data_IF_605266181807
#
_entry.id   IF_605266181807
#
_cell.length_a   1.000
_cell.length_b   1.000
_cell.length_c   1.000
_cell.angle_alpha   90.00
_cell.angle_beta   90.00
_cell.angle_gamma   90.00
#
_symmetry.space_group_name_H-M   'P 1'
#
loop_
_entity.id
_entity.type
_entity.pdbx_description
1 polymer ?
#
# COMPACT_ATOMS: atom_id res chain seq x y z
N UNK A 1 -27.70 5.86 -10.00
CA UNK A 1 -29.49 6.00 -9.51
C UNK A 1 -29.57 5.36 -8.56
N UNK A 2 -30.13 4.33 -8.44
CA UNK A 2 -30.64 3.18 -7.84
C UNK A 2 -30.08 2.98 -6.31
N UNK A 3 -29.33 2.95 -6.07
CA UNK A 3 -28.36 2.86 -4.65
C UNK A 3 -28.74 4.56 -4.29
N UNK A 4 -29.22 5.58 -4.60
CA UNK A 4 -29.81 6.55 -4.18
C UNK A 4 -30.99 7.14 -3.96
N UNK A 5 -31.97 5.79 -4.51
CA UNK A 5 -32.95 6.12 -4.12
C UNK A 5 -33.23 5.57 -2.55
N UNK A 6 -34.85 6.17 -2.06
CA UNK A 6 -35.13 5.27 -1.14
C UNK A 6 -35.56 3.87 -1.16
N UNK A 7 -35.84 3.10 -0.30
CA UNK A 7 -36.52 1.58 -0.24
C UNK A 7 -37.73 1.25 -0.66
N UNK A 8 -38.59 2.33 -0.03
CA UNK A 8 -39.75 2.39 -1.03
C UNK A 8 -39.70 2.89 -2.54
N UNK A 9 -39.00 3.62 -2.92
CA UNK A 9 -39.06 4.34 -4.71
C UNK A 9 -38.28 2.97 -5.12
N UNK A 10 -37.37 1.91 -4.74
CA UNK A 10 -37.19 1.02 -4.97
C UNK A 10 -37.98 -0.18 -4.92
N UNK A 11 -38.54 0.03 -4.21
CA UNK A 11 -39.93 -1.16 -4.34
C UNK A 11 -40.70 -0.75 -5.25
N UNK A 12 -41.41 0.05 -5.61
CA UNK A 12 -42.22 0.62 -6.38
C UNK A 12 -41.63 0.64 -7.45
N UNK A 13 -40.74 0.63 -8.15
CA UNK A 13 -39.81 0.84 -9.28
C UNK A 13 -39.64 -0.68 -9.82
N UNK A 14 -39.37 -1.35 -8.45
CA UNK A 14 -39.64 -3.28 -8.91
C UNK A 14 -41.20 -3.94 -9.16
N UNK A 15 -41.79 -3.22 -8.80
CA UNK A 15 -43.17 -3.77 -8.68
C UNK A 15 -44.12 -3.49 -10.44
N UNK A 16 -43.09 -1.80 -10.58
CA UNK A 16 -43.81 -1.52 -11.86
C UNK A 16 -43.20 -2.18 -13.12
N UNK A 17 -41.64 -2.62 -13.25
CA UNK A 17 -40.91 -3.72 -13.64
C UNK A 17 -41.33 -4.85 -13.93
N UNK A 18 -42.13 -5.15 -12.96
CA UNK A 18 -42.47 -6.66 -13.12
C UNK A 18 -43.82 -6.87 -13.72
N UNK A 19 -44.68 -5.88 -13.27
CA UNK A 19 -45.79 -5.49 -14.32
C UNK A 19 -45.77 -5.58 -15.93
N UNK A 20 -44.72 -4.27 -16.17
CA UNK A 20 -44.61 -4.62 -17.31
C UNK A 20 -43.64 -5.51 -18.15
N UNK A 21 -43.19 -6.40 -17.39
CA UNK A 21 -42.60 -7.71 -18.01
C UNK A 21 -43.73 -8.54 -18.10
N UNK A 22 -44.24 -8.43 -17.55
CA UNK A 22 -45.86 -9.66 -17.84
C UNK A 22 -46.62 -9.30 -19.32
N UNK A 23 -46.07 -8.29 -19.84
CA UNK A 23 -46.73 -8.14 -21.61
C UNK A 23 -45.83 -8.24 -22.48
N UNK A 24 -45.86 -8.30 -23.67
CA UNK A 24 -45.07 -8.24 -25.14
C UNK A 24 -43.94 -8.08 -24.68
N UNK A 25 -42.82 -8.40 -24.85
CA UNK A 25 -41.26 -7.85 -24.79
C UNK A 25 -41.33 -7.28 -25.89
N UNK A 26 -41.60 -7.57 -26.98
CA UNK A 26 -41.48 -6.29 -28.62
C UNK A 26 -41.93 -5.77 -28.16
N UNK A 27 -42.88 -5.43 -27.41
CA UNK A 27 -43.77 -4.02 -27.31
C UNK A 27 -42.79 -2.94 -26.22
N UNK A 28 -41.79 -3.50 -25.54
CA UNK A 28 -41.42 -2.37 -24.56
C UNK A 28 -40.62 -1.98 -24.82
N UNK A 29 -40.05 -1.21 -24.50
CA UNK A 29 -39.16 0.11 -25.31
C UNK A 29 -37.45 -0.31 -24.42
N UNK A 30 -36.47 0.13 -25.42
CA UNK A 30 -34.86 0.24 -24.92
C UNK A 30 -34.69 0.46 -23.42
N UNK A 31 -35.37 1.27 -23.16
CA UNK A 31 -34.94 1.84 -21.33
C UNK A 31 -36.34 0.92 -20.97
N UNK A 32 -36.79 0.36 -21.09
CA UNK A 32 -37.60 -0.60 -19.91
C UNK A 32 -36.38 -1.66 -19.75
N UNK A 33 -35.88 -2.06 -20.71
CA UNK A 33 -35.22 -3.33 -21.26
C UNK A 33 -34.19 -2.74 -20.19
N UNK A 34 -33.21 -1.72 -20.32
CA UNK A 34 -31.97 -1.59 -19.51
C UNK A 34 -32.56 -1.42 -18.32
N UNK A 35 -33.31 -0.93 -17.49
CA UNK A 35 -33.91 -0.88 -16.17
C UNK A 35 -34.09 -2.15 -15.80
N UNK A 36 -34.87 -2.85 -16.36
CA UNK A 36 -35.05 -4.53 -16.02
C UNK A 36 -33.68 -5.07 -15.53
N UNK A 37 -33.42 -4.74 -17.04
CA UNK A 37 -31.70 -5.56 -16.71
C UNK A 37 -31.15 -5.20 -15.65
N UNK A 38 -30.64 -3.93 -15.66
CA UNK A 38 -30.12 -2.98 -14.28
C UNK A 38 -30.53 -3.48 -13.09
N UNK A 39 -31.54 -3.34 -12.71
CA UNK A 39 -32.71 -3.95 -11.14
C UNK A 39 -32.10 -5.53 -10.99
N UNK A 40 -32.14 -6.09 -12.07
CA UNK A 40 -32.23 -7.39 -11.77
C UNK A 40 -30.45 -8.08 -11.70
N UNK A 41 -29.56 -7.37 -12.36
CA UNK A 41 -28.37 -7.72 -12.63
C UNK A 41 -27.17 -6.90 -12.54
N UNK A 42 -27.76 -5.74 -11.80
CA UNK A 42 -26.76 -4.21 -12.08
C UNK A 42 -26.12 -4.58 -10.82
N UNK A 43 -25.03 -3.88 -10.69
CA UNK A 43 -23.79 -3.75 -9.95
C UNK A 43 -24.24 -2.80 -8.10
N UNK A 44 -25.76 -3.52 -7.81
CA UNK A 44 -25.54 -3.15 -6.26
C UNK A 44 -26.50 -4.17 -5.31
N UNK A 45 -26.64 -4.30 -4.69
CA UNK A 45 -26.66 -4.96 -3.32
C UNK A 45 -26.24 -6.18 -3.19
N UNK A 46 -25.77 -7.48 -3.42
CA UNK A 46 -25.23 -8.71 -3.37
C UNK A 46 -24.14 -8.31 -4.01
N UNK A 47 -24.25 -7.51 -5.57
CA UNK A 47 -23.45 -7.40 -6.58
C UNK A 47 -22.60 -6.00 -6.50
N UNK A 48 -22.59 -5.25 -5.45
CA UNK A 48 -22.52 -4.36 -4.85
C UNK A 48 -20.55 -4.13 -5.32
N UNK A 49 -19.52 -3.27 -5.85
CA UNK A 49 -18.09 -3.73 -5.84
C UNK A 49 -17.73 -3.75 -4.92
N UNK A 50 -16.38 -4.86 -4.74
CA UNK A 50 -15.84 -4.47 -3.23
C UNK A 50 -14.53 -3.20 -3.25
N UNK A 51 -14.97 -2.91 -4.25
CA UNK A 51 -13.46 -1.31 -4.54
C UNK A 51 -14.82 -0.39 -5.62
N UNK A 52 -15.38 0.55 -5.10
CA UNK A 52 -15.81 1.37 -6.02
C UNK A 52 -15.48 1.82 -6.56
N UNK A 53 -15.36 3.22 -7.62
CA UNK A 53 -14.67 3.87 -8.31
C UNK A 53 -13.80 4.73 -7.82
N UNK A 54 -12.85 4.89 -7.52
CA UNK A 54 -12.01 6.43 -6.19
C UNK A 54 -11.69 5.30 -5.33
N UNK A 55 -11.61 4.12 -4.55
CA UNK A 55 -10.85 3.18 -4.17
C UNK A 55 -9.55 3.35 -3.99
N UNK A 56 -8.92 3.13 -5.44
CA UNK A 56 -7.41 2.84 -4.89
C UNK A 56 -7.29 4.25 -5.01
N UNK A 57 -7.44 5.45 -5.40
CA UNK A 57 -6.52 7.11 -4.84
C UNK A 57 -6.79 6.84 -3.41
N UNK A 58 -7.62 6.50 -3.19
CA UNK A 58 -7.72 6.92 -1.30
C UNK A 58 -6.87 6.22 -0.50
N UNK A 59 -6.67 4.45 -1.21
CA UNK A 59 -5.67 3.54 -0.34
C UNK A 59 -4.14 4.35 -0.57
N UNK A 60 -4.01 4.57 -2.09
CA UNK A 60 -2.59 5.28 -2.24
C UNK A 60 -1.97 6.30 -1.48
N UNK A 61 -3.12 7.12 -0.85
CA UNK A 61 -3.14 8.70 -0.23
C UNK A 61 -3.05 8.15 1.11
N UNK A 62 -3.64 7.42 1.58
CA UNK A 62 -3.79 6.56 2.98
C UNK A 62 -2.42 6.20 3.48
N UNK A 63 -2.02 5.39 2.46
CA UNK A 63 -0.48 5.00 2.94
C UNK A 63 0.28 5.45 3.01
N UNK A 64 0.16 6.35 1.63
CA UNK A 64 1.38 7.67 1.57
C UNK A 64 1.37 8.40 2.70
N UNK A 65 0.34 8.85 3.21
CA UNK A 65 0.25 9.62 4.61
C UNK A 65 0.73 9.01 5.64
N UNK A 66 0.57 7.78 5.66
CA UNK A 66 0.77 7.39 7.03
C UNK A 66 2.23 6.67 7.38
N UNK A 67 2.77 6.18 5.73
CA UNK A 67 4.40 6.25 5.86
C UNK A 67 5.08 7.61 5.96
N UNK A 68 4.55 8.77 5.36
CA UNK A 68 5.20 10.03 5.52
C UNK A 68 4.79 10.42 7.52
N UNK A 69 3.88 10.05 8.28
CA UNK A 69 3.58 10.15 9.29
C UNK A 69 4.31 9.86 10.42
N UNK A 70 4.69 8.13 9.79
CA UNK A 70 5.79 7.42 10.91
C UNK A 70 7.18 7.76 10.04
N UNK A 71 7.49 8.38 9.66
CA UNK A 71 9.11 8.94 8.96
C UNK A 71 9.29 10.12 9.77
N UNK A 72 8.12 11.23 9.70
CA UNK A 72 8.08 12.52 10.77
C UNK A 72 8.19 12.49 11.67
N UNK A 73 7.52 11.65 12.90
CA UNK A 73 7.90 11.06 14.12
C UNK A 73 8.97 10.24 14.26
N UNK A 74 9.36 9.55 13.62
CA UNK A 74 10.91 8.94 13.49
C UNK A 74 11.58 9.96 13.41
N UNK A 75 11.87 10.66 12.59
CA UNK A 75 12.77 12.27 12.73
C UNK A 75 12.79 13.14 13.73
N UNK A 76 11.50 13.41 14.17
CA UNK A 76 11.76 14.35 15.60
C UNK A 76 11.93 13.32 16.55
N UNK A 77 11.81 12.51 16.78
CA UNK A 77 12.51 11.97 17.85
C UNK A 77 13.87 11.75 17.86
N UNK A 78 14.55 11.27 16.58
CA UNK A 78 15.36 10.95 16.66
C UNK A 78 16.66 12.38 16.64
N UNK A 79 16.05 13.41 16.31
CA UNK A 79 16.22 14.43 16.53
C UNK A 79 17.03 15.26 17.70
N UNK A 80 15.78 14.55 18.72
CA UNK A 80 16.92 14.81 20.29
C UNK A 80 17.40 14.24 20.80
N UNK A 81 17.86 13.22 19.95
CA UNK A 81 19.16 11.85 20.85
C UNK A 81 20.70 12.48 20.65
N UNK A 82 21.24 11.66 21.60
CA UNK A 82 22.18 12.29 21.83
C UNK A 82 23.39 12.02 20.67
N UNK A 83 24.65 12.54 20.55
CA UNK A 83 25.74 12.16 19.37
C UNK A 83 25.64 11.05 19.66
N UNK A 84 25.78 10.18 18.25
CA UNK A 84 26.78 8.98 18.15
C UNK A 84 27.62 8.70 19.00
N UNK A 85 27.87 7.48 19.38
CA UNK A 85 29.53 7.16 20.14
C UNK A 85 30.62 6.73 18.98
N UNK A 86 31.60 7.71 19.82
CA UNK A 86 33.06 8.07 18.93
C UNK A 86 33.74 6.67 18.31
N UNK A 87 33.31 5.66 18.56
CA UNK A 87 33.23 4.66 18.10
C UNK A 87 32.92 4.24 16.73
N UNK A 88 31.73 5.18 16.44
CA UNK A 88 31.06 5.29 14.82
C UNK A 88 31.55 6.42 14.20
N UNK A 89 32.96 6.03 13.70
CA UNK A 89 33.56 7.42 13.13
C UNK A 89 34.18 6.62 11.88
N UNK A 90 35.20 7.19 10.61
CA UNK A 90 35.74 6.32 10.02
C UNK A 90 37.34 6.23 10.37
N UNK A 91 37.62 7.03 11.40
CA UNK A 91 39.02 7.02 11.78
C UNK A 91 39.15 6.05 13.21
N UNK A 92 37.64 5.57 13.93
CA UNK A 92 37.99 4.54 14.96
C UNK A 92 37.92 2.94 14.05
N UNK A 93 37.09 3.40 12.72
CA UNK A 93 37.00 2.13 12.24
C UNK A 93 38.55 1.71 11.50
N UNK A 94 39.04 2.38 10.86
CA UNK A 94 40.27 2.24 10.09
C UNK A 94 41.60 2.06 11.48
N UNK A 95 41.41 2.41 12.41
CA UNK A 95 42.00 1.96 13.41
C UNK A 95 41.73 0.79 14.15
N UNK A 96 40.81 0.45 13.67
CA UNK A 96 39.82 -1.50 14.29
C UNK A 96 40.45 -2.00 13.24
N UNK A 97 40.87 -1.91 11.93
CA UNK A 97 41.79 -2.36 10.84
C UNK A 97 43.09 -3.00 11.27
N UNK A 98 43.88 -1.91 11.59
CA UNK A 98 44.91 -1.76 12.01
C UNK A 98 45.85 -3.18 12.86
N UNK A 99 44.79 -3.01 14.26
CA UNK A 99 44.86 -3.90 15.56
C UNK A 99 44.34 -5.34 14.55
N UNK A 100 43.06 -5.25 14.10
CA UNK A 100 43.16 -6.68 13.33
C UNK A 100 43.53 -7.47 12.73
N UNK A 101 44.45 -6.42 11.90
CA UNK A 101 45.69 -7.36 11.19
C UNK A 101 46.81 -7.61 12.33
N UNK A 102 47.33 -6.72 12.95
CA UNK A 102 48.46 -6.90 14.25
C UNK A 102 47.65 -8.05 14.53
N UNK A 103 46.21 -8.52 14.95
CA UNK A 103 45.86 -9.44 16.04
C UNK A 103 46.10 -10.72 14.61
N UNK A 104 46.25 -10.66 13.62
CA UNK A 104 46.19 -11.73 12.70
C UNK A 104 44.66 -12.13 12.97
N UNK A 105 43.93 -11.47 12.89
CA UNK A 105 41.66 -11.81 12.99
C UNK A 105 41.55 -12.22 11.87
N UNK A 106 40.69 -13.11 11.58
CA UNK A 106 40.51 -13.97 10.49
C UNK A 106 41.46 -14.41 9.44
N UNK A 107 42.67 -14.84 9.56
CA UNK A 107 43.25 -15.05 8.80
C UNK A 107 43.11 -16.24 7.09
N UNK A 108 41.75 -16.83 7.62
CA UNK A 108 41.76 -17.28 6.37
C UNK A 108 41.07 -17.04 5.39
N UNK A 109 40.03 -15.89 5.76
CA UNK A 109 38.95 -15.33 4.76
C UNK A 109 38.69 -14.11 4.94
N UNK A 110 39.37 -13.33 5.84
CA UNK A 110 38.62 -11.82 6.28
C UNK A 110 40.23 -10.81 6.19
N UNK A 111 40.29 -10.00 7.17
CA UNK A 111 41.27 -8.58 6.94
C UNK A 111 42.91 -9.32 7.16
N UNK A 112 43.26 -10.12 7.95
CA UNK A 112 44.40 -10.81 8.54
C UNK A 112 44.85 -12.07 6.84
N UNK A 113 43.60 -12.45 6.07
CA UNK A 113 43.99 -13.30 5.12
C UNK A 113 44.90 -12.75 4.06
N UNK A 114 45.85 -13.66 3.57
CA UNK A 114 46.85 -13.36 1.93
C UNK A 114 45.81 -12.51 1.15
N UNK A 115 46.05 -11.85 0.71
CA UNK A 115 45.63 -10.98 -0.95
C UNK A 115 44.21 -10.25 -0.32
N UNK A 116 44.14 -10.16 1.07
CA UNK A 116 42.77 -9.70 1.23
C UNK A 116 42.59 -7.90 0.76
N UNK A 117 41.78 -7.64 -0.06
CA UNK A 117 41.58 -6.41 -0.57
C UNK A 117 40.06 -5.92 -0.11
N UNK A 118 39.02 -6.19 0.62
CA UNK A 118 37.83 -5.87 0.78
C UNK A 118 38.69 -4.13 2.30
N UNK A 119 37.39 -3.57 2.85
CA UNK A 119 37.10 -2.27 3.36
C UNK A 119 37.44 -2.80 5.01
N UNK A 120 38.02 -4.08 5.04
CA UNK A 120 37.63 -4.55 6.50
C UNK A 120 36.71 -4.48 6.98
N UNK A 121 36.53 -3.43 8.37
CA UNK A 121 35.68 -2.72 9.14
C UNK A 121 35.36 -1.10 9.20
N UNK A 122 35.68 -1.25 7.81
CA UNK A 122 35.00 0.00 7.38
C UNK A 122 33.80 0.11 6.73
N UNK A 123 32.84 0.67 6.95
CA UNK A 123 31.61 1.58 6.69
C UNK A 123 30.92 2.36 6.09
N UNK A 124 31.88 3.69 6.44
CA UNK A 124 31.72 4.75 6.32
C UNK A 124 32.54 4.64 4.52
N UNK A 125 31.58 5.43 3.50
CA UNK A 125 31.89 5.93 2.11
C UNK A 125 32.89 7.20 2.50
#
# INVERSE_FOLDING_TARGET
MWERLSADEQLTIHQQLEEIQKKDWKTLSVDEKKAAYYVAFGPHGPRAPIDPPGTLPKIIIGVAALIATSAALFFSIRATAPPPPRTISKEWEEASNERALEQKMNPIHGIGSEGYSGPGFVTHK
#
